data_IF_049949744731
#
_entry.id   IF_049949744731
#
_cell.length_a   1.000
_cell.length_b   1.000
_cell.length_c   1.000
_cell.angle_alpha   90.00
_cell.angle_beta   90.00
_cell.angle_gamma   90.00
#
_symmetry.space_group_name_H-M   'P 1'
#
loop_
_entity.id
_entity.type
_entity.pdbx_description
1 polymer ?
#
# COMPACT_ATOMS: atom_id res chain seq x y z
N UNK A 1 -15.09 5.05 -9.47
CA UNK A 1 -15.14 4.32 -8.44
C UNK A 1 -13.88 4.52 -7.55
N UNK A 2 -14.57 4.73 -6.26
CA UNK A 2 -13.25 4.64 -5.19
C UNK A 2 -12.33 3.66 -5.01
N UNK A 3 -11.46 4.06 -4.22
CA UNK A 3 -10.98 2.87 -3.85
C UNK A 3 -11.58 1.92 -2.44
N UNK A 4 -12.57 2.54 -2.09
CA UNK A 4 -12.83 1.88 -0.58
C UNK A 4 -14.20 1.29 -1.23
N UNK A 5 -14.58 1.56 -2.76
CA UNK A 5 -15.91 0.76 -2.96
C UNK A 5 -15.09 -0.76 -3.83
N UNK A 6 -13.64 -0.54 -4.15
CA UNK A 6 -13.14 -1.27 -5.02
C UNK A 6 -12.95 -2.72 -3.85
N UNK A 7 -12.69 -2.29 -2.51
CA UNK A 7 -11.72 -3.23 -1.70
C UNK A 7 -13.36 -3.73 -1.22
N UNK A 8 -13.97 -2.93 -0.99
CA UNK A 8 -15.71 -3.71 -0.45
C UNK A 8 -16.47 -4.05 -1.61
N UNK A 9 -15.76 -4.40 -2.62
CA UNK A 9 -16.82 -5.31 -3.26
C UNK A 9 -16.02 -6.56 -3.76
N UNK A 10 -14.61 -6.02 -3.82
CA UNK A 10 -13.65 -7.18 -4.34
C UNK A 10 -12.09 -7.18 -3.21
N UNK A 11 -11.72 -8.54 -3.49
CA UNK A 11 -10.17 -8.61 -3.04
C UNK A 11 -9.13 -8.18 -4.52
N UNK A 12 -8.51 -7.74 -4.11
CA UNK A 12 -7.47 -7.09 -4.91
C UNK A 12 -6.39 -8.02 -4.85
N UNK A 13 -5.92 -8.89 -5.84
CA UNK A 13 -4.45 -9.40 -6.17
C UNK A 13 -3.89 -9.11 -7.61
N UNK A 14 -2.44 -8.35 -6.33
CA UNK A 14 -1.26 -8.32 -7.39
C UNK A 14 -0.84 -9.13 -8.45
N UNK A 15 -0.91 -9.21 -10.05
CA UNK A 15 0.03 -10.91 -10.04
C UNK A 15 0.86 -10.88 -10.26
N UNK A 16 1.80 -11.77 -10.97
CA UNK A 16 3.16 -12.16 -10.73
C UNK A 16 3.85 -11.34 -11.52
N UNK A 17 3.49 -10.90 -12.98
CA UNK A 17 4.02 -9.96 -14.13
C UNK A 17 3.81 -8.58 -13.77
N UNK A 18 4.87 -8.32 -13.31
CA UNK A 18 4.67 -6.66 -12.49
C UNK A 18 6.14 -5.86 -13.09
N UNK A 19 5.95 -4.77 -14.27
CA UNK A 19 7.05 -3.98 -14.69
C UNK A 19 7.36 -3.47 -13.13
N UNK A 20 9.12 -3.76 -13.14
CA UNK A 20 9.73 -3.24 -11.87
C UNK A 20 9.13 -1.71 -11.48
N UNK A 21 9.33 -2.02 -9.77
CA UNK A 21 8.51 -0.74 -9.30
C UNK A 21 9.45 0.53 -9.30
N UNK A 22 8.91 1.56 -10.36
CA UNK A 22 10.18 2.07 -10.62
C UNK A 22 9.98 3.40 -9.84
N UNK A 23 8.77 3.77 -8.91
CA UNK A 23 8.31 4.92 -8.30
C UNK A 23 9.58 5.05 -7.03
N UNK A 24 10.68 4.30 -6.68
CA UNK A 24 11.90 4.08 -6.33
C UNK A 24 12.77 3.92 -6.05
N UNK A 25 13.15 4.17 -7.58
CA UNK A 25 14.66 4.37 -7.90
C UNK A 25 14.89 5.89 -7.93
N UNK A 26 15.62 6.14 -7.44
CA UNK A 26 16.51 7.58 -7.73
C UNK A 26 16.95 8.19 -8.76
N UNK A 27 16.47 8.09 -9.24
CA UNK A 27 16.51 8.93 -10.72
C UNK A 27 15.87 10.29 -10.48
N UNK A 28 16.61 11.46 -10.64
CA UNK A 28 15.61 12.71 -10.63
C UNK A 28 14.08 12.69 -11.52
N UNK A 29 14.12 12.00 -12.43
CA UNK A 29 13.00 11.76 -12.87
C UNK A 29 11.39 11.00 -12.16
N UNK A 30 11.88 9.91 -11.69
CA UNK A 30 11.36 8.86 -11.05
C UNK A 30 10.88 9.81 -9.68
N UNK A 31 12.03 10.41 -9.01
CA UNK A 31 11.59 11.43 -7.58
C UNK A 31 10.32 12.31 -7.62
N UNK A 32 10.20 12.66 -8.87
CA UNK A 32 9.61 13.79 -9.53
C UNK A 32 7.92 13.34 -9.18
N UNK A 33 8.13 12.28 -10.11
CA UNK A 33 6.55 11.14 -10.30
C UNK A 33 6.04 11.14 -9.15
N UNK A 34 7.07 10.26 -7.86
CA UNK A 34 6.17 10.19 -6.94
C UNK A 34 6.11 11.38 -5.65
N UNK A 35 6.98 12.25 -5.75
CA UNK A 35 6.27 13.39 -4.97
C UNK A 35 5.00 14.08 -5.98
N UNK A 36 5.25 14.49 -6.88
CA UNK A 36 4.13 15.14 -7.57
C UNK A 36 2.86 14.06 -7.30
N UNK A 37 2.27 12.95 -6.93
CA UNK A 37 1.91 11.92 -6.91
C UNK A 37 1.19 12.10 -5.30
N UNK A 38 2.41 11.92 -4.28
CA UNK A 38 2.26 12.30 -2.87
C UNK A 38 1.73 13.86 -2.65
N UNK A 39 1.87 14.89 -3.37
CA UNK A 39 1.55 16.18 -3.51
C UNK A 39 0.02 16.24 -3.62
N UNK A 40 -0.36 15.40 -5.04
CA UNK A 40 -2.01 15.07 -5.49
C UNK A 40 -2.58 14.84 -4.08
N UNK A 41 -1.89 13.92 -3.68
CA UNK A 41 -2.94 13.05 -2.42
C UNK A 41 -2.49 14.08 -1.26
N UNK A 42 -1.97 14.89 -0.85
CA UNK A 42 -2.19 15.93 0.19
C UNK A 42 -3.31 16.59 -0.16
N UNK A 43 -2.88 17.46 -1.39
CA UNK A 43 -3.83 18.33 -1.94
C UNK A 43 -5.09 18.17 -1.96
N UNK A 44 -5.65 16.30 -2.21
CA UNK A 44 -6.86 16.09 -2.15
C UNK A 44 -7.28 15.87 -0.87
N UNK A 45 -6.54 15.17 0.28
CA UNK A 45 -6.46 15.42 1.25
C UNK A 45 -6.90 16.75 2.43
N UNK A 46 -6.71 17.57 2.21
CA UNK A 46 -6.06 18.84 3.25
C UNK A 46 -7.18 20.19 2.64
N UNK A 47 -7.76 20.04 1.21
CA UNK A 47 -8.43 20.62 0.44
C UNK A 47 -9.77 20.63 0.46
N UNK A 48 -10.63 20.38 1.52
CA UNK A 48 -11.95 19.53 1.33
C UNK A 48 -13.08 20.42 0.14
N UNK A 49 -12.45 21.38 -0.66
CA UNK A 49 -13.40 22.31 -1.81
C UNK A 49 -12.53 21.95 -3.37
N UNK A 50 -11.73 20.81 -2.75
CA UNK A 50 -11.10 20.12 -3.99
C UNK A 50 -11.52 19.26 -4.68
N UNK A 51 -11.73 19.22 -6.19
CA UNK A 51 -12.41 17.92 -7.30
C UNK A 51 -11.85 16.61 -6.79
N UNK A 52 -12.73 15.80 -6.41
CA UNK A 52 -11.99 13.97 -6.58
C UNK A 52 -10.42 13.80 -7.00
N UNK A 53 -9.44 12.94 -6.20
CA UNK A 53 -8.27 13.08 -6.93
C UNK A 53 -8.42 11.96 -8.25
N UNK A 54 -8.61 11.78 -9.57
CA UNK A 54 -8.16 11.23 -10.20
C UNK A 54 -7.07 10.53 -10.34
N UNK A 55 -7.34 9.06 -9.63
CA UNK A 55 -5.89 8.55 -9.90
C UNK A 55 -5.55 7.84 -10.64
N UNK A 56 -5.63 8.11 -12.47
CA UNK A 56 -5.54 7.71 -13.80
C UNK A 56 -6.35 6.62 -13.45
N UNK A 57 -5.74 5.77 -14.56
CA UNK A 57 -6.81 4.31 -15.35
C UNK A 57 -6.28 3.13 -14.91
N UNK A 58 -6.72 2.07 -13.57
CA UNK A 58 -6.24 1.11 -13.45
C UNK A 58 -7.34 0.26 -13.66
N UNK A 59 -7.06 -0.86 -14.33
CA UNK A 59 -7.46 -1.81 -14.94
C UNK A 59 -7.50 -3.23 -15.23
N UNK A 60 -7.89 -4.09 -15.18
CA UNK A 60 -7.97 -5.73 -14.71
C UNK A 60 -8.46 -6.64 -14.96
N UNK A 61 -8.50 -7.96 -14.78
CA UNK A 61 -9.47 -8.84 -14.69
C UNK A 61 -10.47 -8.69 -13.57
N UNK A 62 -11.32 -9.33 -13.63
CA UNK A 62 -12.09 -9.59 -12.44
C UNK A 62 -12.49 -11.01 -12.41
N UNK A 63 -12.08 -12.20 -11.72
CA UNK A 63 -12.64 -13.48 -11.19
C UNK A 63 -13.53 -13.61 -10.36
N UNK A 64 -14.12 -14.88 -10.50
CA UNK A 64 -14.41 -15.80 -8.88
C UNK A 64 -13.74 -16.78 -8.50
N UNK A 65 -13.31 -16.73 -6.83
CA UNK A 65 -12.59 -17.88 -6.28
C UNK A 65 -13.64 -18.12 -5.30
N UNK A 66 -14.17 -19.39 -5.43
CA UNK A 66 -15.56 -19.52 -4.59
C UNK A 66 -16.58 -18.38 -4.54
N UNK A 67 -16.70 -17.75 -3.09
CA UNK A 67 -18.09 -16.79 -3.26
C UNK A 67 -17.16 -15.26 -3.61
N UNK A 68 -15.82 -15.40 -3.28
CA UNK A 68 -15.14 -13.98 -2.90
C UNK A 68 -14.78 -14.02 -4.80
N UNK A 69 -14.94 -12.30 -4.53
CA UNK A 69 -15.02 -11.89 -6.17
C UNK A 69 -13.31 -11.19 -6.34
N UNK A 70 -12.44 -11.29 -6.70
CA UNK A 70 -11.18 -10.84 -6.90
C UNK A 70 -11.20 -10.36 -8.10
N UNK A 71 -9.69 -9.31 -8.04
CA UNK A 71 -9.85 -7.87 -9.09
C UNK A 71 -8.45 -8.32 -9.19
N UNK A 72 -7.84 -8.82 -10.77
CA UNK A 72 -6.32 -8.65 -11.14
C UNK A 72 -6.08 -7.68 -11.43
N UNK A 73 -4.83 -6.76 -10.98
CA UNK A 73 -5.06 -5.47 -11.79
C UNK A 73 -3.66 -5.84 -12.79
N UNK A 74 -3.85 -5.41 -14.41
CA UNK A 74 -2.93 -5.35 -15.54
C UNK A 74 -2.18 -4.15 -15.45
N UNK A 75 -2.57 -3.57 -15.01
CA UNK A 75 -1.80 -1.97 -15.33
C UNK A 75 -2.32 -1.41 -13.78
N UNK A 76 -1.66 -0.32 -12.96
CA UNK A 76 -1.87 0.35 -11.62
C UNK A 76 -1.32 -0.41 -10.26
N UNK A 77 -0.97 -1.17 -10.94
CA UNK A 77 -0.27 -1.97 -9.39
C UNK A 77 -0.10 -1.68 -8.54
N UNK A 78 0.71 -0.34 -8.84
CA UNK A 78 1.94 0.35 -7.80
C UNK A 78 1.15 1.15 -7.18
N UNK A 79 0.10 1.92 -8.08
CA UNK A 79 -0.91 2.89 -7.08
C UNK A 79 -2.15 2.58 -6.63
N UNK A 80 -2.18 1.03 -6.69
CA UNK A 80 -2.92 0.15 -5.76
C UNK A 80 -2.50 0.17 -4.82
N UNK A 81 -1.02 -0.35 -4.71
CA UNK A 81 -0.31 -0.64 -3.44
C UNK A 81 -0.23 0.48 -2.65
N UNK A 82 0.48 1.60 -3.24
CA UNK A 82 0.69 2.95 -2.30
C UNK A 82 -0.71 3.34 -2.14
N UNK A 83 -2.21 3.46 -2.68
CA UNK A 83 -3.56 3.48 -2.05
C UNK A 83 -3.89 2.94 -0.86
N UNK A 84 -3.52 1.63 -0.70
CA UNK A 84 -3.25 0.61 0.36
C UNK A 84 -2.22 0.81 1.72
N UNK A 85 -1.37 1.43 1.47
CA UNK A 85 -0.71 1.72 2.66
C UNK A 85 -0.78 3.42 3.21
N UNK A 86 -1.73 4.16 1.89
CA UNK A 86 -1.99 5.37 2.74
C UNK A 86 -3.33 5.17 3.35
N UNK A 87 -4.10 4.13 2.80
CA UNK A 87 -5.48 3.58 3.42
C UNK A 87 -4.74 3.33 4.92
N UNK A 88 -3.95 2.74 4.85
CA UNK A 88 -3.29 1.79 6.33
C UNK A 88 -3.18 2.73 7.34
N UNK A 89 -2.40 4.00 6.77
CA UNK A 89 -1.97 4.90 7.69
C UNK A 89 -2.75 6.14 8.19
N UNK A 90 -3.69 6.26 7.21
CA UNK A 90 -4.93 7.24 7.57
C UNK A 90 -5.89 7.00 8.30
N UNK A 91 -5.96 5.65 8.33
CA UNK A 91 -7.59 4.85 8.37
C UNK A 91 -7.62 4.48 10.26
N UNK A 92 -8.19 5.38 10.65
CA UNK A 92 -8.47 4.84 12.19
C UNK A 92 -8.81 3.68 12.74
N UNK A 93 -8.53 3.53 14.16
CA UNK A 93 -9.02 1.92 14.24
C UNK A 93 -10.27 1.70 14.44
N UNK A 94 -11.37 2.68 14.47
CA UNK A 94 -12.62 2.23 13.81
C UNK A 94 -12.96 1.64 13.02
N UNK A 95 -12.11 1.71 11.49
CA UNK A 95 -12.19 1.46 9.95
C UNK A 95 -11.31 0.49 9.86
N UNK A 96 -10.58 -0.28 10.60
CA UNK A 96 -9.65 -1.21 9.78
C UNK A 96 -10.72 -2.40 9.33
N UNK A 97 -12.02 -2.59 9.43
CA UNK A 97 -12.54 -4.01 8.88
C UNK A 97 -12.83 -3.56 7.20
N UNK A 98 -12.11 -2.36 6.76
CA UNK A 98 -12.37 -2.43 5.48
C UNK A 98 -11.13 -2.49 4.88
N UNK A 99 -10.30 -2.98 5.74
CA UNK A 99 -8.14 -3.73 5.67
C UNK A 99 -8.54 -4.91 5.06
N UNK A 100 -9.23 -5.67 5.80
CA UNK A 100 -9.50 -7.13 5.51
C UNK A 100 -10.84 -7.84 5.25
N UNK A 101 -10.59 -9.23 4.71
CA UNK A 101 -12.20 -9.99 4.23
C UNK A 101 -11.93 -11.27 4.89
N UNK A 102 -12.52 -11.63 5.90
CA UNK A 102 -12.77 -12.38 7.00
C UNK A 102 -11.08 -12.23 7.42
N UNK A 103 -10.19 -12.89 7.36
CA UNK A 103 -8.99 -13.05 8.27
C UNK A 103 -7.64 -12.76 7.64
N UNK A 104 -8.03 -12.37 6.08
CA UNK A 104 -7.46 -11.75 5.13
C UNK A 104 -7.16 -10.71 4.61
N UNK A 105 -6.16 -9.90 4.76
CA UNK A 105 -5.66 -8.65 3.69
C UNK A 105 -6.68 -8.51 2.30
N UNK A 106 -7.45 -7.10 2.23
CA UNK A 106 -7.82 -7.07 0.84
C UNK A 106 -6.99 -6.66 -0.32
N UNK A 107 -5.42 -6.80 -0.06
CA UNK A 107 -4.72 -6.61 -0.87
C UNK A 107 -3.63 -8.17 -0.64
N UNK A 108 -3.28 -8.59 -1.53
CA UNK A 108 -2.83 -9.84 -1.96
C UNK A 108 -1.65 -10.09 -2.99
N UNK A 109 -0.50 -10.88 -3.05
CA UNK A 109 0.06 -11.27 -4.02
C UNK A 109 0.25 -12.55 -4.55
N UNK A 110 0.45 -12.97 -5.93
CA UNK A 110 0.06 -13.88 -6.32
C UNK A 110 1.02 -14.78 -6.02
N UNK A 111 2.46 -14.59 -6.42
CA UNK A 111 3.74 -14.76 -5.86
C UNK A 111 4.91 -14.58 -5.17
N UNK A 112 3.98 -13.91 -4.26
CA UNK A 112 5.20 -13.11 -3.47
C UNK A 112 4.70 -13.67 -1.91
N UNK A 113 5.15 -14.58 -1.41
CA UNK A 113 4.49 -15.73 -0.29
C UNK A 113 5.42 -14.19 0.70
N UNK A 114 6.38 -13.71 0.88
CA UNK A 114 6.56 -12.52 1.64
C UNK A 114 5.42 -11.48 1.77
N UNK A 115 5.68 -10.69 0.82
CA UNK A 115 5.06 -9.61 0.43
C UNK A 115 3.62 -10.18 1.50
N UNK A 116 2.89 -11.42 1.11
CA UNK A 116 1.53 -11.43 1.27
C UNK A 116 1.57 -11.64 2.82
N UNK A 117 2.66 -12.13 3.19
CA UNK A 117 2.50 -12.83 4.96
C UNK A 117 2.96 -10.70 5.63
N UNK A 118 3.78 -9.87 4.59
CA UNK A 118 3.99 -8.36 5.58
C UNK A 118 2.96 -7.95 5.23
N UNK A 119 2.15 -7.74 4.47
CA UNK A 119 0.52 -7.00 4.04
C UNK A 119 -0.26 -7.69 5.22
N UNK A 120 -0.35 -9.04 5.81
CA UNK A 120 -1.18 -9.72 6.27
C UNK A 120 -1.12 -9.31 7.82
N UNK A 121 0.66 -9.18 8.31
CA UNK A 121 0.90 -8.27 9.33
C UNK A 121 0.67 -7.30 9.43
N UNK A 122 1.16 -6.84 9.04
CA UNK A 122 1.23 -5.29 8.63
C UNK A 122 -0.79 -4.34 9.10
N UNK A 123 -1.51 -5.23 8.52
CA UNK A 123 -3.06 -4.97 8.69
C UNK A 123 -3.71 -5.38 10.42
N UNK A 124 -2.91 -5.94 10.68
CA UNK A 124 -3.07 -6.39 12.02
C UNK A 124 -2.30 -5.32 13.25
N UNK A 125 -1.36 -4.28 12.93
CA UNK A 125 -0.61 -3.62 13.65
C UNK A 125 -1.17 -1.90 13.42
N UNK A 126 -1.31 -0.85 13.72
CA UNK A 126 -1.61 0.48 13.31
C UNK A 126 -0.45 1.49 13.56
N UNK A 127 -0.60 2.70 12.85
CA UNK A 127 0.67 3.26 13.13
C UNK A 127 0.86 4.16 14.15
N UNK A 128 -0.34 4.15 14.64
CA UNK A 128 -0.41 4.96 16.11
C UNK A 128 0.57 4.26 16.91
N UNK A 129 0.66 2.90 17.19
CA UNK A 129 1.41 2.32 18.03
C UNK A 129 3.05 2.41 17.63
N UNK A 130 3.11 2.89 16.43
CA UNK A 130 5.03 3.57 16.09
C UNK A 130 4.71 5.15 16.62
N UNK A 131 3.51 5.45 16.96
CA UNK A 131 3.80 7.17 16.83
C UNK A 131 4.07 7.45 18.35
N UNK A 132 5.14 8.35 19.10
CA UNK A 132 5.36 8.63 19.90
C UNK A 132 7.10 7.83 20.90
N UNK A 133 7.46 7.13 20.02
CA UNK A 133 8.74 6.11 20.39
C UNK A 133 9.91 6.68 20.02
N UNK A 134 11.09 6.43 20.36
CA UNK A 134 12.18 6.85 19.96
C UNK A 134 13.25 7.42 18.88
N UNK A 135 12.14 6.49 17.75
CA UNK A 135 12.61 6.33 16.40
C UNK A 135 12.41 7.95 16.24
N UNK A 136 12.85 7.65 14.83
CA UNK A 136 13.15 9.07 13.71
C UNK A 136 11.71 9.01 12.84
N UNK A 137 11.43 7.98 12.65
CA UNK A 137 10.02 7.79 11.94
C UNK A 137 9.79 6.44 11.77
N UNK A 138 8.12 6.14 11.02
CA UNK A 138 7.94 4.94 11.36
C UNK A 138 8.67 3.42 10.59
N UNK A 139 9.31 3.84 9.16
CA UNK A 139 10.16 2.60 8.96
C UNK A 139 11.26 2.45 9.74
N UNK A 140 11.45 3.11 11.05
CA UNK A 140 12.60 2.19 11.82
C UNK A 140 11.98 1.92 13.32
N UNK A 141 10.64 2.17 13.00
CA UNK A 141 9.57 1.86 14.33
C UNK A 141 9.11 0.33 13.63
N UNK A 142 9.09 0.43 12.21
CA UNK A 142 8.75 -1.19 11.95
C UNK A 142 9.83 -2.00 11.77
N UNK A 143 11.19 -1.71 11.56
CA UNK A 143 12.00 -2.16 11.60
C UNK A 143 12.15 -3.02 12.50
N UNK A 144 11.78 -2.17 13.69
CA UNK A 144 12.33 -3.07 14.89
C UNK A 144 11.24 -3.50 15.63
N UNK A 145 9.78 -3.28 14.90
CA UNK A 145 9.02 -4.23 15.81
C UNK A 145 9.37 -5.66 16.03
N UNK A 146 8.61 -6.39 17.19
CA UNK A 146 9.08 -8.35 17.02
C UNK A 146 8.17 -8.99 16.40
N UNK A 147 7.60 -8.28 15.51
CA UNK A 147 6.24 -9.19 14.90
C UNK A 147 7.02 -8.84 13.06
N UNK A 148 8.17 -8.28 12.97
CA UNK A 148 8.79 -7.90 11.79
C UNK A 148 9.71 -9.09 11.51
N UNK A 149 9.88 -9.86 10.16
CA UNK A 149 10.55 -11.04 10.01
C UNK A 149 11.91 -10.65 8.91
N UNK A 150 12.88 -9.98 10.05
CA UNK A 150 14.45 -9.86 9.28
C UNK A 150 14.59 -10.24 7.80
N UNK A 151 13.89 -11.68 7.12
CA UNK A 151 13.81 -12.40 5.68
C UNK A 151 13.40 -11.07 5.20
N UNK A 152 12.13 -10.36 5.64
CA UNK A 152 11.43 -9.33 4.70
C UNK A 152 12.17 -7.99 4.11
N UNK A 153 13.12 -8.13 5.18
CA UNK A 153 14.20 -6.64 4.52
C UNK A 153 15.06 -7.23 3.09
N UNK A 154 15.46 -8.78 2.98
CA UNK A 154 16.02 -9.13 2.01
C UNK A 154 15.23 -9.75 0.68
N UNK A 155 13.59 -9.83 0.76
CA UNK A 155 12.95 -9.83 -0.58
C UNK A 155 12.98 -9.53 -1.27
N UNK A 156 13.44 -9.20 -2.60
CA UNK A 156 13.37 -7.98 -3.49
C UNK A 156 12.21 -7.78 -3.87
N UNK A 157 11.02 -7.90 -3.74
CA UNK A 157 9.64 -7.89 -3.78
C UNK A 157 9.10 -6.83 -2.37
N UNK A 158 9.85 -7.65 -1.77
CA UNK A 158 9.38 -6.86 -0.30
C UNK A 158 10.09 -5.32 -0.48
N UNK A 159 11.17 -5.58 -1.02
CA UNK A 159 12.51 -5.06 -1.11
C UNK A 159 12.34 -3.62 -2.57
N UNK A 160 11.91 -4.17 -3.44
CA UNK A 160 10.86 -3.51 -4.63
C UNK A 160 9.87 -3.02 -4.77
N UNK A 161 8.87 -3.98 -3.83
CA UNK A 161 7.87 -3.30 -3.25
C UNK A 161 8.61 -1.98 -2.46
N UNK A 162 8.90 -0.86 -3.29
CA UNK A 162 9.27 0.06 -2.07
C UNK A 162 8.22 1.17 -1.95
N UNK A 163 7.17 0.74 -1.18
CA UNK A 163 6.69 1.20 -0.19
C UNK A 163 7.25 1.27 0.94
N UNK A 164 8.32 0.85 1.51
CA UNK A 164 9.34 0.53 2.22
C UNK A 164 10.43 1.99 2.32
N UNK A 165 10.32 2.20 1.00
CA UNK A 165 11.37 3.07 1.10
C UNK A 165 10.64 4.74 0.81
N UNK A 166 9.06 4.35 0.42
CA UNK A 166 8.93 5.78 0.26
C UNK A 166 7.60 5.61 1.63
N UNK A 167 7.43 4.82 2.48
CA UNK A 167 7.09 5.42 4.00
C UNK A 167 8.39 6.11 4.90
N UNK A 168 9.71 5.99 4.38
CA UNK A 168 10.82 6.47 4.17
C UNK A 168 10.75 8.03 4.04
N UNK A 169 10.06 8.37 2.20
CA UNK A 169 10.67 9.23 2.00
C UNK A 169 9.17 10.17 1.93
N UNK A 170 8.28 9.96 1.86
CA UNK A 170 6.71 10.66 2.17
C UNK A 170 6.56 10.58 3.56
N UNK A 171 7.56 10.57 4.75
CA UNK A 171 7.77 10.33 6.41
C UNK A 171 8.91 11.11 6.44
N UNK A 172 9.73 11.40 6.25
CA UNK A 172 11.11 12.28 6.01
C UNK A 172 10.99 13.75 5.12
N UNK A 173 9.59 14.59 5.92
CA UNK A 173 9.15 16.02 5.12
C UNK A 173 8.80 16.11 6.75
#
# INVERSE_FOLDING_TARGET
MSFLQLVAKSMTEIPVIQRDYVQGVDTPSIARVRDRFVDDLWAALTNLEAKPLHLDFIYGVERQEGQQKIFAPLDGQQRLTTLFLLHWYLCPATQRGWMHRGERSVLRYKVRDTCQAFCQELCQHQPAEFEGGAYSGLREAILDAAWFLREWQYDPSVRGSRVWRSLGSMMLG
#
